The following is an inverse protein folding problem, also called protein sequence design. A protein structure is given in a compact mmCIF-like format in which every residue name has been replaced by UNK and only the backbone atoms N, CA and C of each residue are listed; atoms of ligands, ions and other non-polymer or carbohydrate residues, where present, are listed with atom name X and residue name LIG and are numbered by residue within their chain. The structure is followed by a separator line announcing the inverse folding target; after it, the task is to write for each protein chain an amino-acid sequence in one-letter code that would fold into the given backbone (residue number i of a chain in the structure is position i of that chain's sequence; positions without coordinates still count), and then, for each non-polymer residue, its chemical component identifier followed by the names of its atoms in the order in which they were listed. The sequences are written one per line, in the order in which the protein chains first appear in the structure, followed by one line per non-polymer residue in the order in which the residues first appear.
data_IF_055933301701
#
_entry.id   IF_055933301701
#
_cell.length_a   1.000
_cell.length_b   1.000
_cell.length_c   1.000
_cell.angle_alpha   90.00
_cell.angle_beta   90.00
_cell.angle_gamma   90.00
#
_symmetry.space_group_name_H-M   'P 1'
#
loop_
_entity.id
_entity.type
_entity.pdbx_description
1 polymer ?
#
# COMPACT_ATOMS: atom_id res chain seq x y z
N UNK A 1 -4.63 -4.84 18.86
CA UNK A 1 -5.25 -3.39 17.79
C UNK A 1 -5.42 -3.53 16.58
N UNK A 2 -6.98 -4.32 15.73
CA UNK A 2 -6.75 -4.75 14.32
C UNK A 2 -6.37 -3.04 13.34
N UNK A 3 -5.16 -2.93 12.76
CA UNK A 3 -5.38 -1.92 11.72
C UNK A 3 -6.33 -1.25 11.40
N UNK A 4 -6.67 -0.82 11.60
CA UNK A 4 -7.85 0.46 11.28
C UNK A 4 -7.92 0.45 9.47
N UNK A 5 -8.85 -0.08 8.75
CA UNK A 5 -8.60 -0.20 7.21
C UNK A 5 -8.08 1.08 6.92
N UNK A 6 -9.09 1.73 7.33
CA UNK A 6 -9.05 3.56 7.08
C UNK A 6 -7.73 4.04 7.04
N UNK A 7 -6.70 3.71 8.11
CA UNK A 7 -5.64 4.20 8.79
C UNK A 7 -4.64 3.68 7.48
N UNK A 8 -4.70 2.67 7.28
CA UNK A 8 -3.79 2.39 6.33
C UNK A 8 -4.08 2.74 4.56
N UNK A 9 -5.11 3.00 4.06
CA UNK A 9 -5.34 3.77 3.14
C UNK A 9 -5.01 5.07 3.29
N UNK A 10 -4.96 6.31 4.37
CA UNK A 10 -4.35 7.16 4.19
C UNK A 10 -2.79 7.02 4.16
N UNK A 11 -2.20 5.87 4.91
CA UNK A 11 -0.55 5.57 4.32
C UNK A 11 -0.77 5.42 2.88
N UNK A 12 -1.17 4.69 2.40
CA UNK A 12 -1.37 4.37 0.99
C UNK A 12 -1.24 5.67 0.27
N UNK A 13 -2.22 6.63 0.71
CA UNK A 13 -2.51 8.02 -0.28
C UNK A 13 -1.14 9.33 -0.26
N UNK A 14 -0.51 8.98 1.05
CA UNK A 14 0.73 9.82 1.46
C UNK A 14 1.82 9.15 0.72
N UNK A 15 1.67 7.86 0.69
CA UNK A 15 3.04 7.71 -0.57
C UNK A 15 3.14 7.92 -1.88
N UNK A 16 1.44 8.07 -2.38
CA UNK A 16 1.09 8.38 -3.80
C UNK A 16 1.44 9.29 -4.14
N UNK A 17 0.91 10.99 -2.80
CA UNK A 17 1.54 11.94 -2.93
C UNK A 17 2.21 12.36 -2.97
N UNK A 18 3.05 11.55 -1.80
CA UNK A 18 4.61 11.84 -2.03
C UNK A 18 5.60 11.33 -3.19
N UNK A 19 5.00 10.48 -4.50
CA UNK A 19 5.47 9.91 -4.94
C UNK A 19 6.57 9.11 -4.88
N UNK A 20 6.50 8.34 -3.52
CA UNK A 20 7.18 7.20 -3.28
C UNK A 20 6.95 5.64 -4.09
N UNK A 21 7.58 4.88 -4.61
CA UNK A 21 7.36 4.19 -5.14
C UNK A 21 6.69 2.70 -4.32
N UNK A 22 5.36 2.32 -4.39
CA UNK A 22 4.86 1.14 -3.83
C UNK A 22 4.52 -0.24 -4.73
N UNK A 23 4.25 -1.03 -4.30
CA UNK A 23 4.03 -2.30 -5.02
C UNK A 23 3.23 -2.85 -4.24
N UNK A 24 2.02 -4.28 -4.83
CA UNK A 24 1.71 -4.89 -4.16
C UNK A 24 2.19 -6.22 -4.30
N UNK A 25 2.33 -6.62 -2.93
CA UNK A 25 3.25 -7.77 -2.69
C UNK A 25 2.38 -8.94 -2.34
N UNK A 26 1.35 -8.85 -1.99
CA UNK A 26 0.02 -10.08 -1.43
C UNK A 26 -1.26 -9.48 -1.94
N UNK A 27 -2.00 -10.10 -2.36
CA UNK A 27 -3.54 -9.96 -2.32
C UNK A 27 -3.88 -11.43 -2.02
N UNK A 28 -4.99 -11.42 -1.31
CA UNK A 28 -5.70 -12.57 -0.31
C UNK A 28 -7.03 -12.13 -0.47
N UNK A 29 -8.08 -12.50 -1.21
CA UNK A 29 -9.49 -11.81 -1.31
C UNK A 29 -9.33 -10.26 -1.14
N UNK A 30 -9.95 -10.21 -0.26
CA UNK A 30 -10.55 -8.81 0.12
C UNK A 30 -9.06 -7.78 0.83
N UNK A 31 -8.24 -8.69 1.41
CA UNK A 31 -7.01 -7.80 1.69
C UNK A 31 -6.17 -7.40 0.44
N UNK A 32 -5.39 -6.88 0.51
CA UNK A 32 -4.18 -6.31 -0.18
C UNK A 32 -3.34 -6.22 0.24
N UNK A 33 -1.83 -6.43 0.32
CA UNK A 33 -0.29 -6.29 0.78
C UNK A 33 0.31 -5.34 0.07
N UNK A 34 0.58 -4.07 0.17
CA UNK A 34 1.23 -2.98 0.03
C UNK A 34 2.55 -2.81 0.44
N UNK A 35 3.76 -2.68 -0.28
CA UNK A 35 4.91 -2.42 0.20
C UNK A 35 5.51 -1.20 -0.69
N UNK A 36 5.68 -0.28 0.61
CA UNK A 36 6.72 1.04 -0.06
C UNK A 36 8.01 0.44 -0.16
N UNK A 37 8.87 0.82 -1.14
CA UNK A 37 9.72 0.07 -1.88
C UNK A 37 11.02 1.75 -1.46
N UNK A 38 11.89 1.49 -1.48
CA UNK A 38 12.74 2.47 -1.71
C UNK A 38 12.96 3.07 -3.31
N UNK A 39 13.64 4.08 -3.49
CA UNK A 39 13.98 4.86 -4.11
C UNK A 39 14.47 3.63 -5.16
N UNK A 40 15.17 3.35 -4.40
CA UNK A 40 16.56 2.47 -5.37
C UNK A 40 15.52 1.36 -6.04
N UNK A 41 14.65 0.79 -5.14
CA UNK A 41 13.62 -0.40 -5.89
C UNK A 41 13.68 -1.79 -5.26
N UNK A 42 15.22 -1.55 -4.35
CA UNK A 42 15.90 -2.88 -3.72
C UNK A 42 15.49 -3.41 -2.15
N UNK A 43 14.86 -2.50 -0.99
CA UNK A 43 14.20 -2.78 0.29
C UNK A 43 13.22 -2.03 0.26
N UNK A 44 12.29 -3.37 0.93
CA UNK A 44 10.93 -2.45 1.76
C UNK A 44 11.34 -1.73 2.89
N UNK A 45 10.91 -0.71 2.69
CA UNK A 45 10.31 0.33 3.64
C UNK A 45 9.34 0.27 5.16
N UNK A 46 8.08 0.40 4.64
CA UNK A 46 7.27 -0.13 5.13
C UNK A 46 6.42 -0.81 4.10
N UNK A 47 5.39 -1.55 5.15
CA UNK A 47 4.36 -2.41 4.36
C UNK A 47 2.85 -2.14 5.56
N UNK A 48 1.87 -1.96 4.53
CA UNK A 48 0.57 -2.23 5.26
C UNK A 48 -0.52 -2.61 4.72
N UNK A 49 -1.53 -3.53 5.18
CA UNK A 49 -2.31 -4.23 4.98
C UNK A 49 -3.50 -3.06 4.51
N UNK A 50 -4.72 -3.48 3.60
CA UNK A 50 -5.55 -2.41 3.19
C UNK A 50 -7.17 -3.56 2.63
N UNK A 51 -8.25 -3.29 2.15
CA UNK A 51 -9.22 -3.45 1.53
C UNK A 51 -8.50 -3.66 0.26
N UNK A 52 -8.87 -4.61 -0.29
CA UNK A 52 -8.84 -5.19 -1.75
C UNK A 52 -9.48 -3.39 -2.71
N UNK A 53 -10.89 -3.44 -1.98
CA UNK A 53 -11.81 -2.34 -2.20
C UNK A 53 -11.16 -0.66 -2.16
N UNK A 54 -9.87 -0.94 -1.22
CA UNK A 54 -9.47 0.49 -0.74
C UNK A 54 -8.25 0.88 -1.69
N UNK A 55 -7.75 -0.24 -3.01
CA UNK A 55 -7.06 0.11 -3.84
C UNK A 55 -7.66 1.38 -4.44
N UNK A 56 -6.68 2.64 -5.57
CA UNK A 56 -7.01 3.31 -6.55
C UNK A 56 -7.18 2.11 -7.48
N UNK A 57 -8.22 1.96 -8.09
CA UNK A 57 -8.30 1.39 -9.71
C UNK A 57 -7.71 2.08 -10.87
N UNK A 58 -6.87 3.00 -10.90
CA UNK A 58 -6.56 3.54 -11.71
C UNK A 58 -4.95 3.43 -12.24
N UNK A 59 -4.02 2.52 -11.55
CA UNK A 59 -3.07 2.76 -11.79
C UNK A 59 -2.44 1.36 -12.75
N UNK A 60 -2.84 1.58 -14.08
CA UNK A 60 -2.41 0.83 -15.34
C UNK A 60 -1.05 0.62 -15.37
#
# INVERSE_FOLDING_TARGET
MPADDGATRAILDRWIASGGHWTVLAESGDRVTVGLLTCDGGEEMDRVVLGRDELPQGHR
#
